data_IF_406715255887
#
_entry.id   IF_406715255887
#
_cell.length_a   1.000
_cell.length_b   1.000
_cell.length_c   1.000
_cell.angle_alpha   90.00
_cell.angle_beta   90.00
_cell.angle_gamma   90.00
#
_symmetry.space_group_name_H-M   'P 1'
#
loop_
_entity.id
_entity.type
_entity.pdbx_description
1 polymer ?
#
# COMPACT_ATOMS: atom_id res chain seq x y z
N UNK A 1 13.79 -45.12 3.29
CA UNK A 1 13.51 -44.98 4.82
C UNK A 1 12.77 -44.85 5.05
N UNK A 2 11.72 -45.42 6.17
CA UNK A 2 10.41 -45.13 6.46
C UNK A 2 10.49 -44.51 7.44
N UNK A 3 11.07 -43.17 7.83
CA UNK A 3 11.35 -42.04 9.01
C UNK A 3 10.99 -40.84 8.54
N UNK A 4 10.71 -40.71 7.20
CA UNK A 4 10.23 -39.40 6.49
C UNK A 4 9.20 -39.09 5.79
N UNK A 5 8.06 -39.78 6.51
CA UNK A 5 6.90 -39.12 5.63
C UNK A 5 6.54 -37.86 6.53
N UNK A 6 7.12 -37.06 5.92
CA UNK A 6 6.77 -35.58 6.37
C UNK A 6 5.64 -34.87 6.78
N UNK A 7 4.45 -35.83 6.23
CA UNK A 7 3.39 -35.16 6.38
C UNK A 7 2.69 -34.50 5.32
N UNK A 8 3.88 -34.10 4.28
CA UNK A 8 3.78 -32.96 3.22
C UNK A 8 3.98 -33.66 1.89
N UNK A 9 2.36 -33.57 1.78
CA UNK A 9 1.93 -34.31 0.25
C UNK A 9 1.56 -33.14 -0.92
N UNK A 10 1.30 -31.89 -0.47
CA UNK A 10 1.38 -30.82 -1.52
C UNK A 10 2.12 -29.81 -1.33
N UNK A 11 1.98 -29.01 -2.88
CA UNK A 11 3.53 -27.70 -2.84
C UNK A 11 2.61 -26.89 -1.65
N UNK A 12 1.81 -27.16 -1.53
CA UNK A 12 1.12 -25.73 -0.17
C UNK A 12 1.48 -25.95 0.71
N UNK A 13 1.84 -27.30 1.50
CA UNK A 13 2.23 -27.96 2.15
C UNK A 13 3.57 -27.20 2.20
N UNK A 14 4.11 -27.85 1.42
CA UNK A 14 5.60 -27.43 1.50
C UNK A 14 5.85 -25.53 1.69
N UNK A 15 5.15 -25.11 1.26
CA UNK A 15 5.20 -23.78 1.60
C UNK A 15 5.17 -23.08 2.60
N UNK A 16 3.75 -23.94 3.37
CA UNK A 16 4.03 -23.34 4.58
C UNK A 16 4.83 -23.83 5.56
N UNK A 17 5.20 -25.04 5.27
CA UNK A 17 6.64 -25.50 6.65
C UNK A 17 7.69 -25.02 5.62
N UNK A 18 7.76 -23.63 5.17
CA UNK A 18 8.85 -23.08 4.70
C UNK A 18 8.68 -21.79 5.23
N UNK A 19 7.51 -21.06 5.33
CA UNK A 19 6.91 -20.31 5.85
C UNK A 19 6.86 -20.13 7.65
N UNK A 20 7.39 -21.35 7.90
CA UNK A 20 7.43 -21.68 9.47
C UNK A 20 8.83 -21.22 10.02
N UNK A 21 10.29 -21.34 9.85
CA UNK A 21 11.41 -20.96 10.00
C UNK A 21 11.57 -19.38 9.61
N UNK A 22 10.58 -19.20 9.00
CA UNK A 22 11.00 -17.58 8.04
C UNK A 22 10.45 -16.35 9.28
N UNK A 23 9.16 -17.37 9.93
CA UNK A 23 8.68 -16.24 10.62
C UNK A 23 9.13 -16.55 11.93
N UNK A 24 9.49 -17.84 12.78
CA UNK A 24 10.71 -17.94 14.08
C UNK A 24 11.60 -16.99 13.83
N UNK A 25 12.46 -16.96 12.95
CA UNK A 25 13.57 -16.55 12.55
C UNK A 25 12.96 -14.61 12.88
N UNK A 26 11.96 -14.36 12.14
CA UNK A 26 11.45 -12.65 12.33
C UNK A 26 11.31 -12.78 13.80
N UNK A 27 10.60 -13.45 14.51
CA UNK A 27 10.49 -13.01 15.81
C UNK A 27 11.54 -13.10 16.42
N UNK A 28 12.77 -14.14 16.36
CA UNK A 28 13.87 -13.95 16.63
C UNK A 28 14.47 -12.71 16.58
N UNK A 29 14.57 -11.74 15.46
CA UNK A 29 14.67 -10.59 15.49
C UNK A 29 14.45 -9.43 16.25
N UNK A 30 12.76 -9.68 16.12
CA UNK A 30 12.12 -8.85 16.72
C UNK A 30 12.36 -8.89 18.18
N UNK A 31 12.72 -9.96 19.23
CA UNK A 31 13.22 -9.89 20.13
C UNK A 31 14.34 -8.85 20.32
N UNK A 32 14.74 -9.08 19.64
CA UNK A 32 16.33 -8.73 19.68
C UNK A 32 16.37 -6.94 19.53
N UNK A 33 15.50 -6.31 19.35
CA UNK A 33 14.95 -4.74 18.90
C UNK A 33 15.58 -4.22 20.01
N UNK A 34 15.96 -3.42 20.35
CA UNK A 34 16.37 -2.44 21.29
C UNK A 34 15.59 -1.94 22.29
N UNK A 35 15.21 -1.33 23.37
CA UNK A 35 14.47 -0.19 24.12
C UNK A 35 14.86 0.69 23.22
N UNK A 36 14.00 1.47 22.60
CA UNK A 36 14.26 2.92 21.49
C UNK A 36 14.11 4.36 23.03
N UNK A 37 13.68 4.17 23.79
CA UNK A 37 13.31 5.21 24.89
C UNK A 37 12.19 6.10 24.50
N UNK A 38 11.66 6.17 23.49
CA UNK A 38 10.28 6.49 22.80
C UNK A 38 9.58 6.89 24.16
N UNK A 39 9.22 8.15 24.44
CA UNK A 39 8.41 8.61 25.66
C UNK A 39 7.18 7.68 24.91
N UNK A 40 6.62 6.58 26.19
CA UNK A 40 5.10 6.32 26.10
C UNK A 40 4.16 7.29 26.02
N UNK A 41 3.23 7.69 25.28
CA UNK A 41 2.30 8.34 26.07
C UNK A 41 0.84 7.61 26.68
N UNK A 42 0.96 8.14 28.18
CA UNK A 42 0.02 7.03 28.98
C UNK A 42 -1.06 6.93 28.72
N UNK A 43 -1.58 6.01 28.06
CA UNK A 43 -3.30 5.91 28.02
C UNK A 43 -4.01 6.01 29.38
N UNK A 44 -5.06 7.22 29.59
CA UNK A 44 -5.26 7.00 30.74
C UNK A 44 -6.72 6.19 30.42
N UNK A 45 -6.23 4.71 30.75
CA UNK A 45 -7.36 3.82 31.48
C UNK A 45 -7.93 3.61 32.54
N UNK A 46 -9.01 4.10 32.55
CA UNK A 46 -9.87 3.74 34.22
C UNK A 46 -9.92 2.23 34.11
N UNK A 47 -9.22 1.99 35.73
CA UNK A 47 -9.11 0.84 36.18
C UNK A 47 -10.22 0.20 36.39
N UNK A 48 -11.50 1.23 36.85
CA UNK A 48 -12.81 0.63 37.15
C UNK A 48 -13.59 0.79 36.41
N UNK A 49 -13.67 0.75 34.72
CA UNK A 49 -14.26 0.75 33.87
C UNK A 49 -14.15 -0.22 32.86
N UNK A 50 -14.92 -1.60 32.45
CA UNK A 50 -14.81 -2.72 31.66
C UNK A 50 -13.84 -2.16 30.44
N UNK A 51 -13.58 -3.07 30.33
CA UNK A 51 -12.39 -2.90 28.84
C UNK A 51 -13.11 -2.65 27.47
N UNK A 52 -14.30 -2.67 27.23
CA UNK A 52 -15.04 -2.22 26.02
C UNK A 52 -15.57 -0.84 26.36
N UNK A 53 -15.40 -0.21 27.52
CA UNK A 53 -15.52 1.16 27.83
C UNK A 53 -14.50 1.65 27.34
N UNK A 54 -13.63 1.07 27.81
CA UNK A 54 -12.22 2.27 27.76
C UNK A 54 -12.00 1.96 26.05
N UNK A 55 -12.03 0.91 25.53
CA UNK A 55 -12.10 1.24 24.08
C UNK A 55 -12.68 2.09 23.39
N UNK A 56 -13.99 2.11 23.74
CA UNK A 56 -14.49 3.38 23.48
C UNK A 56 -14.52 4.50 23.60
N UNK A 57 -13.73 5.29 24.48
CA UNK A 57 -12.77 6.55 24.88
C UNK A 57 -11.56 6.73 23.64
N UNK A 58 -11.35 5.96 23.47
CA UNK A 58 -9.78 5.76 22.19
C UNK A 58 -10.44 6.40 20.90
N UNK A 59 -12.35 6.05 20.70
CA UNK A 59 -12.37 6.24 19.27
C UNK A 59 -12.56 7.64 19.04
N UNK A 60 -12.45 8.68 19.63
CA UNK A 60 -12.77 9.94 19.31
C UNK A 60 -11.41 10.26 19.70
N UNK A 61 -10.41 10.01 20.10
CA UNK A 61 -8.99 10.44 19.64
C UNK A 61 -8.22 10.11 18.38
N UNK A 62 -8.87 8.99 18.55
CA UNK A 62 -8.14 8.41 17.13
C UNK A 62 -8.90 8.84 15.80
N UNK A 63 -9.96 9.36 16.05
CA UNK A 63 -10.85 9.91 14.73
C UNK A 63 -10.12 11.55 14.61
N UNK A 64 -9.95 12.02 16.07
CA UNK A 64 -9.47 13.62 15.83
C UNK A 64 -7.42 13.46 14.91
N UNK A 65 -7.21 12.33 15.46
CA UNK A 65 -5.89 11.65 14.62
C UNK A 65 -5.90 11.68 13.51
N UNK A 66 -6.87 11.05 12.91
CA UNK A 66 -7.38 10.75 11.67
C UNK A 66 -7.44 12.19 10.82
N UNK A 67 -8.78 12.88 11.71
CA UNK A 67 -8.97 14.39 11.07
C UNK A 67 -7.91 15.39 10.88
N UNK A 68 -6.39 14.97 11.91
CA UNK A 68 -5.20 16.22 11.92
C UNK A 68 -4.67 15.94 10.83
N UNK A 69 -4.41 14.71 10.45
CA UNK A 69 -3.77 13.72 9.48
C UNK A 69 -4.11 14.14 7.87
N UNK A 70 -5.60 14.43 7.94
CA UNK A 70 -6.56 14.64 6.39
C UNK A 70 -6.22 16.20 6.75
N UNK A 71 -6.18 17.18 7.75
CA UNK A 71 -6.29 18.79 7.57
C UNK A 71 -4.76 19.00 7.17
N UNK A 72 -3.49 18.46 7.44
CA UNK A 72 -2.18 18.48 7.31
C UNK A 72 -1.71 18.12 5.49
N UNK A 73 -1.37 19.61 5.22
CA UNK A 73 -1.48 19.67 3.45
C UNK A 73 -0.30 18.87 2.77
N UNK A 74 0.73 18.56 3.81
CA UNK A 74 1.39 17.18 3.01
C UNK A 74 0.70 15.82 3.72
N UNK A 75 0.98 15.67 4.67
CA UNK A 75 -0.13 14.50 5.45
C UNK A 75 -1.39 14.21 4.77
N UNK A 76 -2.34 14.93 4.21
CA UNK A 76 -3.02 14.62 3.27
C UNK A 76 -3.37 13.92 1.56
N UNK A 77 -2.12 14.25 1.30
CA UNK A 77 -1.43 14.07 -0.28
C UNK A 77 -0.96 12.55 0.41
N UNK A 78 0.24 12.51 0.97
CA UNK A 78 0.21 11.64 1.06
C UNK A 78 -0.08 10.30 1.18
N UNK A 79 -1.44 10.48 2.66
CA UNK A 79 -2.48 9.38 3.22
C UNK A 79 -3.20 9.33 2.15
N UNK A 80 -3.77 9.94 0.85
CA UNK A 80 -4.55 9.58 0.49
C UNK A 80 -3.99 8.39 -1.33
N UNK A 81 -2.82 9.01 -1.58
CA UNK A 81 -1.47 8.56 -2.46
C UNK A 81 -1.67 7.03 -1.95
N UNK A 82 -0.99 6.24 -0.56
CA UNK A 82 -0.75 5.32 -0.12
C UNK A 82 -1.97 4.70 0.22
N UNK A 83 -3.06 5.48 0.70
CA UNK A 83 -4.38 4.73 0.48
C UNK A 83 -4.71 3.95 -0.90
N UNK A 84 -5.10 5.03 -1.59
CA UNK A 84 -5.15 4.78 -3.15
C UNK A 84 -4.19 3.11 -3.63
N UNK A 85 -2.90 3.63 -3.05
CA UNK A 85 -2.05 2.38 -3.72
C UNK A 85 -2.53 1.20 -2.92
N UNK A 86 -2.44 1.22 -1.92
CA UNK A 86 -2.88 -0.43 -0.90
C UNK A 86 -3.99 -0.85 -1.45
N UNK A 87 -4.83 0.08 -1.78
CA UNK A 87 -6.28 0.08 -1.81
C UNK A 87 -6.08 -0.93 -3.53
N UNK A 88 -5.40 -0.13 -4.18
CA UNK A 88 -5.00 -1.26 -6.12
C UNK A 88 -4.28 -2.46 -5.52
N UNK A 89 -3.30 -2.64 -4.79
CA UNK A 89 -2.63 -3.53 -4.75
C UNK A 89 -2.71 -4.68 -3.92
N UNK A 90 -3.63 -4.46 -3.32
CA UNK A 90 -4.59 -5.35 -2.63
C UNK A 90 -4.84 -5.70 -3.43
N UNK A 91 -6.04 -5.57 -4.43
CA UNK A 91 -7.15 -6.02 -5.48
C UNK A 91 -6.17 -5.95 -6.87
N UNK A 92 -5.20 -5.79 -6.95
CA UNK A 92 -4.27 -6.24 -8.03
C UNK A 92 -4.37 -7.61 -8.51
N UNK A 93 -3.96 -8.64 -7.33
CA UNK A 93 -3.96 -10.02 -6.94
C UNK A 93 -5.07 -10.88 -7.83
N UNK A 94 -6.51 -10.15 -7.48
CA UNK A 94 -7.48 -10.73 -8.43
C UNK A 94 -7.84 -10.52 -9.67
N UNK A 95 -7.27 -8.95 -9.88
CA UNK A 95 -7.36 -8.58 -11.05
C UNK A 95 -6.52 -9.21 -12.06
N UNK A 96 -5.28 -10.06 -11.81
CA UNK A 96 -4.05 -10.71 -12.35
C UNK A 96 -4.48 -12.19 -12.88
N UNK A 97 -5.63 -12.39 -11.84
CA UNK A 97 -6.06 -13.33 -11.63
C UNK A 97 -6.78 -13.81 -13.05
N UNK A 98 -8.03 -12.99 -12.59
CA UNK A 98 -8.87 -13.27 -13.45
C UNK A 98 -8.51 -12.72 -14.85
N UNK A 99 -7.83 -11.93 -15.55
CA UNK A 99 -7.12 -11.17 -16.32
C UNK A 99 -6.38 -12.52 -17.12
N UNK A 100 -5.39 -13.37 -15.89
CA UNK A 100 -4.87 -13.91 -17.17
C UNK A 100 -5.49 -15.93 -17.67
N UNK A 101 -6.83 -15.97 -16.36
CA UNK A 101 -7.93 -16.95 -16.80
C UNK A 101 -8.21 -16.58 -18.07
N UNK A 102 -8.89 -15.36 -18.50
CA UNK A 102 -9.31 -14.60 -19.35
C UNK A 102 -7.93 -14.62 -20.81
N UNK A 103 -7.40 -14.24 -20.73
CA UNK A 103 -6.42 -13.48 -22.04
C UNK A 103 -5.75 -14.76 -22.14
N UNK A 104 -4.68 -15.40 -20.78
CA UNK A 104 -4.15 -16.61 -21.50
C UNK A 104 -4.60 -18.09 -21.50
N UNK A 105 -5.76 -18.10 -20.90
CA UNK A 105 -6.32 -19.55 -20.57
C UNK A 105 -5.43 -20.18 -19.38
N UNK A 106 -5.07 -19.65 -18.36
CA UNK A 106 -4.58 -20.06 -17.22
C UNK A 106 -5.08 -20.25 -15.55
N UNK A 107 -4.83 -21.22 -15.53
CA UNK A 107 -5.23 -22.03 -14.39
C UNK A 107 -5.16 -21.26 -13.05
N UNK A 108 -5.51 -21.68 -12.10
CA UNK A 108 -5.41 -20.55 -10.75
C UNK A 108 -3.88 -20.90 -10.53
N UNK A 109 -3.48 -21.89 -10.11
CA UNK A 109 -1.76 -21.98 -10.10
C UNK A 109 -0.63 -21.15 -10.97
N UNK A 110 -1.11 -21.42 -12.38
CA UNK A 110 0.13 -20.49 -13.09
C UNK A 110 -0.31 -19.01 -12.99
N UNK A 111 -1.71 -18.57 -13.09
CA UNK A 111 -2.01 -17.39 -12.77
C UNK A 111 -1.39 -16.67 -11.31
N UNK A 112 -1.30 -17.35 -10.42
CA UNK A 112 -0.48 -16.92 -9.19
C UNK A 112 1.18 -17.18 -9.73
N UNK A 113 1.55 -17.42 -10.21
CA UNK A 113 2.97 -17.12 -10.78
C UNK A 113 2.88 -15.72 -10.98
N UNK A 114 2.08 -15.20 -12.31
CA UNK A 114 2.00 -14.00 -12.34
C UNK A 114 2.00 -12.87 -11.23
N UNK A 115 1.15 -13.01 -9.93
CA UNK A 115 0.68 -12.36 -9.25
C UNK A 115 2.36 -11.91 -8.44
N UNK A 116 3.42 -13.26 -8.62
CA UNK A 116 4.63 -13.41 -7.95
C UNK A 116 5.04 -12.11 -8.96
N UNK A 117 5.48 -12.08 -10.31
CA UNK A 117 6.32 -11.34 -11.10
C UNK A 117 5.67 -9.66 -11.01
N UNK A 118 4.61 -9.58 -10.86
CA UNK A 118 4.42 -7.76 -10.03
C UNK A 118 5.41 -7.77 -8.51
N UNK A 119 5.40 -8.83 -7.78
CA UNK A 119 5.74 -8.60 -6.38
C UNK A 119 7.22 -8.21 -6.59
N UNK A 120 7.79 -8.99 -7.80
CA UNK A 120 9.42 -9.06 -8.17
C UNK A 120 9.59 -7.46 -8.36
N UNK A 121 8.98 -6.85 -9.48
CA UNK A 121 8.48 -5.85 -10.23
C UNK A 121 8.24 -4.39 -8.88
N UNK A 122 7.81 -4.58 -7.83
CA UNK A 122 7.45 -4.21 -6.41
C UNK A 122 8.71 -4.09 -6.02
N UNK A 123 9.20 -5.11 -5.60
CA UNK A 123 10.44 -4.97 -4.72
C UNK A 123 11.86 -4.25 -5.57
N UNK A 124 11.96 -4.45 -6.72
CA UNK A 124 12.60 -3.35 -7.41
C UNK A 124 12.36 -2.14 -7.50
N UNK A 125 11.54 -1.85 -7.91
CA UNK A 125 10.51 -0.45 -7.81
C UNK A 125 10.96 -0.02 -6.70
N UNK A 126 11.02 -0.50 -5.34
CA UNK A 126 10.74 -0.04 -4.20
C UNK A 126 12.51 0.13 -3.82
N UNK A 127 13.69 -0.79 -3.91
CA UNK A 127 14.88 -0.45 -3.92
C UNK A 127 15.18 0.50 -4.67
N UNK A 128 14.94 0.70 -6.03
CA UNK A 128 15.33 2.04 -6.56
C UNK A 128 14.92 3.56 -5.95
N UNK A 129 13.54 3.08 -5.69
CA UNK A 129 12.91 4.54 -5.14
C UNK A 129 14.09 4.08 -4.17
N UNK A 130 14.34 4.12 -3.14
CA UNK A 130 14.81 4.08 -2.01
C UNK A 130 16.23 4.40 -1.92
N UNK A 131 16.66 4.14 -3.02
CA UNK A 131 18.35 4.63 -3.36
C UNK A 131 18.63 5.81 -4.12
N UNK A 132 17.61 6.19 -4.63
CA UNK A 132 17.66 7.50 -5.83
C UNK A 132 16.57 8.46 -5.31
N UNK A 133 15.19 8.47 -4.32
CA UNK A 133 13.97 9.27 -4.01
C UNK A 133 14.93 9.94 -2.70
N UNK A 134 14.37 11.05 -2.76
CA UNK A 134 14.36 12.05 -1.46
C UNK A 134 13.29 12.29 -0.91
N UNK A 135 12.89 12.47 -0.07
CA UNK A 135 11.33 12.53 0.69
C UNK A 135 10.49 13.87 0.49
N UNK A 136 11.70 14.86 0.08
CA UNK A 136 11.38 16.50 -0.09
C UNK A 136 10.26 15.84 -1.81
N UNK A 137 10.90 15.31 -2.71
CA UNK A 137 10.54 14.89 -3.97
C UNK A 137 9.57 13.85 -4.13
N UNK A 138 9.25 13.56 -3.06
CA UNK A 138 8.32 11.96 -3.06
C UNK A 138 6.66 12.65 -3.86
N UNK A 139 6.18 13.64 -3.70
CA UNK A 139 4.71 14.38 -4.69
C UNK A 139 5.13 14.46 -6.11
N UNK A 140 6.69 14.49 -6.57
CA UNK A 140 6.77 14.48 -7.58
C UNK A 140 6.57 13.02 -8.50
N UNK A 141 6.09 12.53 -7.72
CA UNK A 141 6.14 11.00 -8.33
C UNK A 141 4.37 10.43 -8.51
N UNK A 142 3.52 11.12 -8.33
CA UNK A 142 2.29 11.21 -8.61
C UNK A 142 1.83 10.99 -10.25
N UNK A 143 2.82 11.70 -11.25
CA UNK A 143 2.36 11.06 -12.39
C UNK A 143 1.82 9.57 -12.72
N UNK A 144 3.23 8.99 -11.84
CA UNK A 144 3.19 7.43 -12.20
C UNK A 144 2.28 6.68 -11.72
N UNK A 145 0.94 7.12 -10.60
CA UNK A 145 0.18 6.69 -10.37
C UNK A 145 -0.56 6.28 -11.16
N UNK A 146 -0.93 7.99 -11.64
CA UNK A 146 -1.95 7.72 -13.06
C UNK A 146 -1.64 6.81 -14.22
N UNK A 147 0.14 6.90 -14.43
CA UNK A 147 0.41 5.42 -15.02
C UNK A 147 0.09 4.15 -15.03
N UNK A 148 0.35 4.02 -14.07
CA UNK A 148 -0.12 2.66 -13.37
C UNK A 148 -1.87 2.70 -13.49
N UNK A 149 -2.65 3.62 -13.82
CA UNK A 149 -4.32 3.39 -14.33
C UNK A 149 -4.33 3.04 -15.43
N UNK A 150 -3.40 3.86 -16.33
CA UNK A 150 -3.21 3.00 -18.12
C UNK A 150 -2.59 2.05 -18.02
N UNK A 151 -1.44 1.80 -17.50
CA UNK A 151 -0.72 0.45 -17.72
C UNK A 151 -2.17 -0.62 -17.07
N UNK A 152 -2.70 -0.81 -15.91
CA UNK A 152 -3.58 -1.48 -15.55
C UNK A 152 -5.17 -1.92 -16.69
N UNK A 153 -5.07 -0.87 -17.71
CA UNK A 153 -5.89 -0.29 -18.64
C UNK A 153 -5.61 -1.24 -19.75
N UNK A 154 -4.16 -0.89 -19.72
CA UNK A 154 -3.62 -1.79 -20.87
C UNK A 154 -3.02 -3.16 -21.05
N UNK A 155 -3.31 -3.61 -19.62
CA UNK A 155 -3.08 -5.23 -19.66
C UNK A 155 -4.26 -6.36 -20.59
N UNK A 156 -5.66 -5.65 -21.12
CA UNK A 156 -5.95 -5.72 -21.69
C UNK A 156 -5.88 -6.27 -22.66
N UNK A 157 -4.69 -5.70 -23.30
CA UNK A 157 -4.03 -5.43 -24.74
C UNK A 157 -2.85 -6.48 -24.93
N UNK A 158 -2.91 -7.88 -23.37
CA UNK A 158 -1.50 -8.33 -23.81
C UNK A 158 -2.36 -9.70 -23.82
N UNK A 159 -2.11 -10.53 -24.55
CA UNK A 159 -2.33 -12.41 -24.88
C UNK A 159 -1.23 -13.22 -24.75
N UNK A 160 -0.01 -12.66 -24.96
CA UNK A 160 1.22 -13.03 -24.64
C UNK A 160 2.07 -13.10 -23.42
N UNK A 161 2.73 -14.77 -23.02
CA UNK A 161 3.32 -14.84 -21.78
C UNK A 161 4.92 -14.03 -21.81
N UNK A 162 5.28 -13.85 -22.88
CA UNK A 162 6.77 -12.90 -23.15
C UNK A 162 6.55 -11.61 -23.13
N UNK A 163 5.09 -11.01 -23.34
CA UNK A 163 5.03 -9.13 -23.11
C UNK A 163 4.39 -9.41 -21.67
N UNK A 164 3.21 -10.28 -21.31
CA UNK A 164 3.26 -9.96 -20.13
C UNK A 164 4.47 -10.18 -18.91
N UNK A 165 4.65 -10.74 -18.98
CA UNK A 165 6.12 -10.99 -17.84
C UNK A 165 6.90 -9.54 -17.59
N UNK A 166 7.30 -9.10 -18.78
CA UNK A 166 7.99 -7.53 -18.44
C UNK A 166 6.84 -6.12 -18.57
N UNK A 167 5.91 -6.34 -18.99
CA UNK A 167 4.79 -5.39 -18.25
C UNK A 167 4.53 -5.46 -16.91
N UNK A 168 4.40 -6.82 -16.19
CA UNK A 168 3.82 -6.76 -15.27
C UNK A 168 5.09 -6.52 -14.34
N UNK A 169 6.36 -7.03 -14.28
CA UNK A 169 7.47 -6.67 -13.74
C UNK A 169 7.45 -4.92 -13.48
N UNK A 170 6.79 -4.54 -14.83
CA UNK A 170 7.11 -2.81 -15.01
C UNK A 170 5.85 -2.28 -14.13
N UNK A 171 4.58 -2.79 -14.57
CA UNK A 171 3.61 -2.11 -13.73
C UNK A 171 3.60 -2.64 -11.90
N UNK A 172 4.43 -3.37 -11.41
CA UNK A 172 4.20 -3.55 -9.76
C UNK A 172 6.15 -2.93 -9.75
N UNK A 173 6.78 -2.48 -10.84
CA UNK A 173 7.92 -1.70 -10.56
C UNK A 173 7.75 0.06 -10.60
N UNK A 174 6.58 0.59 -11.13
CA UNK A 174 6.04 1.78 -10.63
C UNK A 174 5.42 1.88 -9.80
N UNK A 175 4.54 0.82 -9.12
CA UNK A 175 4.23 0.67 -7.92
C UNK A 175 5.00 1.17 -6.49
N UNK A 176 5.83 0.15 -6.72
CA UNK A 176 6.94 -0.17 -5.53
C UNK A 176 8.07 1.40 -5.66
N UNK A 177 8.11 2.26 -6.64
CA UNK A 177 8.59 3.32 -6.86
C UNK A 177 7.71 4.48 -6.02
N UNK A 178 6.58 4.37 -6.36
CA UNK A 178 6.11 5.53 -6.05
C UNK A 178 5.56 5.03 -4.30
N UNK A 179 5.22 3.93 -3.89
CA UNK A 179 4.86 3.73 -2.60
C UNK A 179 5.74 3.94 -2.05
N UNK A 180 7.15 3.69 -1.93
CA UNK A 180 7.82 4.01 -0.73
C UNK A 180 7.97 5.78 -0.48
N UNK A 181 8.49 6.18 -1.56
CA UNK A 181 8.94 7.69 -0.99
C UNK A 181 7.51 8.22 -0.48
N UNK A 182 6.36 8.26 -0.74
CA UNK A 182 5.43 8.53 -0.18
C UNK A 182 4.82 8.24 0.86
N UNK A 183 5.14 6.93 1.37
CA UNK A 183 4.74 6.23 2.69
C UNK A 183 5.76 6.64 3.32
N UNK A 184 7.21 7.33 3.18
CA UNK A 184 8.23 7.37 3.94
C UNK A 184 7.44 9.19 4.50
N UNK A 185 7.03 9.29 3.69
CA UNK A 185 6.37 11.10 3.50
C UNK A 185 5.59 11.21 4.87
N UNK A 186 4.39 10.18 4.63
CA UNK A 186 2.92 10.42 5.51
C UNK A 186 3.74 10.04 6.96
N UNK A 187 4.35 8.96 7.18
CA UNK A 187 5.13 8.42 8.04
C UNK A 187 5.91 9.49 9.09
N UNK A 188 6.79 10.06 8.40
CA UNK A 188 7.25 11.62 9.06
C UNK A 188 6.69 12.60 9.21
N UNK A 189 5.43 12.76 8.20
CA UNK A 189 4.39 13.35 8.63
C UNK A 189 3.38 13.16 10.13
N UNK A 190 3.20 11.90 9.43
CA UNK A 190 2.34 11.73 10.90
C UNK A 190 2.53 11.40 12.34
N UNK A 191 4.37 10.90 12.45
CA UNK A 191 5.25 11.05 13.39
C UNK A 191 5.32 12.63 13.89
N UNK A 192 5.41 13.05 13.23
CA UNK A 192 5.69 14.96 13.73
C UNK A 192 4.11 15.18 14.28
N UNK A 193 2.91 15.07 13.97
CA UNK A 193 1.40 15.29 13.91
C UNK A 193 1.35 14.62 15.29
N UNK A 194 1.31 13.33 15.34
CA UNK A 194 0.44 12.71 16.77
C UNK A 194 1.16 11.20 17.23
N UNK A 195 3.01 11.13 16.87
CA UNK A 195 3.95 10.03 17.11
C UNK A 195 3.83 9.02 16.34
N UNK A 196 4.59 8.22 16.33
CA UNK A 196 4.14 6.98 15.23
C UNK A 196 3.33 5.86 15.47
N UNK A 197 2.83 5.42 16.65
CA UNK A 197 2.08 4.44 16.83
C UNK A 197 0.70 5.00 16.51
N UNK A 198 0.32 6.08 16.71
CA UNK A 198 -1.05 6.47 16.12
C UNK A 198 -1.14 6.80 14.62
N UNK A 199 -0.18 7.26 13.87
CA UNK A 199 -0.02 7.11 12.89
C UNK A 199 -0.32 6.36 11.77
N UNK A 200 0.66 5.29 12.21
CA UNK A 200 0.51 3.72 11.55
C UNK A 200 -0.82 3.13 11.80
N UNK A 201 -1.66 3.38 12.83
CA UNK A 201 -2.88 3.15 13.53
C UNK A 201 -4.31 3.90 12.32
N UNK A 202 -3.87 5.22 12.04
CA UNK A 202 -4.95 6.28 11.18
C UNK A 202 -4.32 5.77 9.73
N UNK A 203 -3.34 5.12 9.29
CA UNK A 203 -2.66 4.54 7.82
C UNK A 203 -3.54 3.73 7.48
N UNK A 204 -3.13 2.37 8.37
CA UNK A 204 -3.73 0.88 8.08
C UNK A 204 -5.25 1.05 7.95
N UNK A 205 -6.21 1.70 8.85
CA UNK A 205 -7.21 2.19 8.74
C UNK A 205 -7.95 2.56 7.14
N UNK A 206 -7.19 3.69 6.98
CA UNK A 206 -7.54 4.73 5.56
C UNK A 206 -7.52 3.42 4.40
N UNK A 207 -6.44 2.33 4.64
CA UNK A 207 -5.84 1.59 3.66
C UNK A 207 -7.17 0.51 3.46
N UNK A 208 -7.41 -0.06 4.53
CA UNK A 208 -8.30 -1.20 4.92
C UNK A 208 -9.06 -0.64 4.24
N UNK A 209 -9.70 0.76 4.51
CA UNK A 209 -11.02 0.57 4.30
C UNK A 209 -10.95 1.30 2.50
N UNK A 210 -9.87 1.47 1.94
CA UNK A 210 -9.94 1.43 0.35
C UNK A 210 -9.42 0.04 -0.46
N UNK A 211 -9.08 -0.71 0.55
CA UNK A 211 -8.74 -2.12 0.22
C UNK A 211 -10.32 -2.68 0.45
N UNK A 212 -10.88 -2.91 1.37
CA UNK A 212 -11.87 -3.12 0.99
C UNK A 212 -13.23 -2.34 -0.09
N UNK A 213 -12.87 -1.20 0.01
CA UNK A 213 -13.73 -0.51 -1.06
C UNK A 213 -14.01 -0.67 -2.24
N UNK A 214 -12.53 -0.74 -2.82
CA UNK A 214 -12.02 -1.20 -4.30
C UNK A 214 -12.51 -2.38 -4.70
N UNK A 215 -12.14 -3.73 -3.34
CA UNK A 215 -12.85 -5.09 -3.59
C UNK A 215 -14.02 -4.96 -3.70
N UNK A 216 -14.72 -4.46 -3.09
CA UNK A 216 -16.29 -4.42 -3.11
C UNK A 216 -16.94 -4.31 -4.28
N UNK A 217 -16.25 -2.86 -5.09
CA UNK A 217 -16.79 -2.52 -6.27
C UNK A 217 -16.41 -3.19 -7.09
N UNK A 218 -15.26 -3.91 -7.23
CA UNK A 218 -14.43 -5.32 -8.29
C UNK A 218 -15.52 -5.90 -7.94
N UNK A 219 -16.01 -6.56 -7.30
CA UNK A 219 -16.80 -7.91 -6.95
C UNK A 219 -18.32 -7.26 -7.79
N UNK A 220 -18.76 -6.10 -7.16
CA UNK A 220 -20.47 -6.22 -7.51
C UNK A 220 -20.25 -5.53 -8.77
N UNK A 221 -19.52 -5.16 -9.49
CA UNK A 221 -19.47 -5.00 -10.64
C UNK A 221 -18.84 -6.32 -11.80
N UNK A 222 -18.32 -7.35 -11.43
CA UNK A 222 -18.19 -8.58 -11.82
C UNK A 222 -19.52 -9.57 -11.61
N UNK A 223 -20.12 -8.98 -10.54
CA UNK A 223 -21.82 -9.39 -10.27
C UNK A 223 -22.92 -9.32 -11.01
N UNK A 224 -22.52 -7.86 -11.67
CA UNK A 224 -23.72 -7.80 -12.45
C UNK A 224 -23.28 -7.86 -13.84
N UNK A 225 -22.76 -8.77 -14.20
CA UNK A 225 -22.02 -9.11 -15.42
C UNK A 225 -20.98 -8.72 -16.44
N UNK A 226 -20.36 -7.60 -15.52
CA UNK A 226 -19.45 -7.51 -16.32
C UNK A 226 -18.24 -8.05 -16.67
N UNK A 227 -17.79 -8.01 -17.86
CA UNK A 227 -16.45 -9.57 -18.24
C UNK A 227 -15.56 -8.75 -17.03
N UNK A 228 -14.08 -9.85 -17.75
CA UNK A 228 -13.32 -9.51 -16.94
C UNK A 228 -12.28 -8.61 -16.92
N UNK A 229 -12.77 -8.20 -18.47
CA UNK A 229 -11.82 -6.98 -19.19
C UNK A 229 -12.40 -5.43 -18.96
N UNK A 230 -13.78 -5.80 -18.83
CA UNK A 230 -14.63 -4.65 -18.80
C UNK A 230 -14.19 -3.79 -17.32
N UNK A 231 -14.42 -4.89 -16.16
CA UNK A 231 -14.20 -5.13 -14.80
C UNK A 231 -12.66 -4.37 -14.50
N UNK A 232 -11.26 -4.77 -15.40
CA UNK A 232 -9.87 -4.57 -15.47
C UNK A 232 -10.14 -2.87 -15.92
N UNK A 233 -10.64 -2.46 -17.13
CA UNK A 233 -11.05 -1.12 -17.52
C UNK A 233 -11.23 -0.11 -16.40
N UNK A 234 -12.61 -0.58 -16.33
CA UNK A 234 -13.40 0.38 -14.83
C UNK A 234 -12.44 0.25 -14.07
N UNK A 235 -11.53 -0.58 -13.74
CA UNK A 235 -10.80 -0.30 -11.90
C UNK A 235 -9.39 0.15 -12.50
N UNK A 236 -8.84 0.29 -14.13
CA UNK A 236 -7.58 1.23 -14.53
C UNK A 236 -8.28 2.31 -14.31
N UNK A 237 -9.21 2.81 -15.07
CA UNK A 237 -10.19 4.08 -15.21
C UNK A 237 -10.16 4.96 -13.73
N UNK A 238 -10.55 4.48 -12.90
CA UNK A 238 -10.93 4.94 -11.68
C UNK A 238 -9.80 5.08 -11.08
N UNK A 239 -8.56 4.31 -11.02
CA UNK A 239 -7.35 4.31 -10.41
C UNK A 239 -6.84 5.69 -10.88
N UNK A 240 -6.69 5.81 -12.34
CA UNK A 240 -5.99 7.00 -13.04
C UNK A 240 -6.40 8.13 -12.32
N UNK A 241 -8.18 7.59 -13.03
CA UNK A 241 -8.65 9.31 -12.10
C UNK A 241 -8.58 10.27 -10.65
N UNK A 242 -8.18 8.77 -9.77
CA UNK A 242 -8.48 9.06 -8.60
C UNK A 242 -7.21 9.74 -8.52
N UNK A 243 -6.28 9.33 -8.82
CA UNK A 243 -4.73 9.94 -8.75
C UNK A 243 -4.53 10.92 -9.20
N UNK A 244 -5.33 11.55 -10.54
CA UNK A 244 -5.50 12.87 -11.45
C UNK A 244 -6.01 13.46 -9.81
N UNK A 245 -7.15 13.43 -9.97
CA UNK A 245 -7.96 14.51 -8.63
C UNK A 245 -7.26 14.27 -7.58
N UNK A 246 -6.14 13.75 -7.11
CA UNK A 246 -5.27 13.89 -5.89
C UNK A 246 -3.92 14.70 -6.15
N UNK A 247 -3.61 14.62 -7.76
CA UNK A 247 -2.47 15.58 -8.26
C UNK A 247 -3.02 16.85 -8.28
N UNK A 248 -4.29 17.01 -8.68
CA UNK A 248 -4.70 18.30 -8.70
C UNK A 248 -5.34 19.23 -7.60
N UNK A 249 -5.77 18.04 -6.48
CA UNK A 249 -5.99 18.27 -5.11
C UNK A 249 -3.80 19.35 -4.58
N UNK A 250 -3.36 18.22 -4.87
CA UNK A 250 -1.73 18.51 -4.60
C UNK A 250 -1.28 20.06 -5.12
N UNK A 251 -1.39 20.65 -6.42
CA UNK A 251 -1.56 21.45 -7.13
C UNK A 251 -2.28 22.57 -6.33
N UNK A 252 -3.61 22.63 -6.13
CA UNK A 252 -4.33 23.21 -5.65
C UNK A 252 -3.68 23.79 -4.02
N UNK A 253 -3.64 22.91 -3.54
CA UNK A 253 -2.63 23.29 -1.79
C UNK A 253 -1.27 24.14 -2.23
N UNK A 254 -0.87 23.61 -3.27
CA UNK A 254 0.41 24.12 -3.96
C UNK A 254 0.27 25.71 -4.22
N UNK A 255 -0.96 25.73 -4.73
CA UNK A 255 -0.95 27.94 -5.38
C UNK A 255 -1.54 28.46 -3.90
N UNK A 256 -2.55 27.79 -2.95
CA UNK A 256 -3.11 28.06 -2.13
C UNK A 256 -2.27 28.55 -0.99
N UNK A 257 -1.53 27.32 -0.61
CA UNK A 257 -0.96 27.50 0.53
C UNK A 257 0.84 26.62 0.94
N UNK A 258 1.18 27.95 -0.59
CA UNK A 258 2.87 27.98 -0.82
C UNK A 258 4.04 28.20 0.14
N UNK A 259 3.77 29.03 1.26
CA UNK A 259 4.51 29.31 2.36
C UNK A 259 4.57 27.88 2.94
N UNK A 260 3.11 27.67 3.49
CA UNK A 260 3.57 26.24 4.99
C UNK A 260 3.55 24.94 4.26
N UNK A 261 3.87 24.63 2.30
CA UNK A 261 3.97 23.38 2.14
C UNK A 261 5.33 23.74 2.11
N UNK A 262 6.45 24.92 1.33
CA UNK A 262 7.22 25.30 1.94
C UNK A 262 8.21 25.19 3.20
N UNK A 263 7.67 25.34 3.74
CA UNK A 263 8.06 24.88 5.18
C UNK A 263 7.57 23.41 5.70
N UNK A 264 7.02 23.01 5.28
CA UNK A 264 6.64 21.11 5.52
C UNK A 264 7.95 20.53 4.68
N UNK A 265 8.08 21.04 3.40
CA UNK A 265 8.99 20.81 3.16
C UNK A 265 10.56 20.27 3.56
N UNK A 266 10.83 21.36 3.84
CA UNK A 266 11.92 22.16 4.57
C UNK A 266 12.23 21.05 5.49
N UNK A 267 10.91 21.29 6.50
CA UNK A 267 11.31 20.34 7.91
C UNK A 267 11.82 19.02 7.19
N UNK A 268 10.68 18.29 6.93
CA UNK A 268 11.18 17.04 5.94
C UNK A 268 12.44 16.47 5.17
N UNK A 269 13.19 17.57 4.24
CA UNK A 269 14.31 17.72 4.01
C UNK A 269 15.36 17.95 5.08
N UNK A 270 15.54 18.55 5.84
CA UNK A 270 16.24 18.12 7.37
C UNK A 270 16.58 17.52 7.79
N UNK A 271 15.54 16.24 8.55
CA UNK A 271 15.54 15.40 8.89
C UNK A 271 15.65 14.46 8.04
N UNK A 272 15.68 14.51 6.64
CA UNK A 272 16.53 13.51 6.30
C UNK A 272 18.09 13.96 5.78
N UNK A 273 18.74 14.70 6.40
CA UNK A 273 19.82 14.85 6.19
C UNK A 273 20.76 14.53 7.66
N UNK A 274 19.94 14.63 8.46
CA UNK A 274 20.25 14.01 10.26
C UNK A 274 19.61 12.73 10.89
N UNK A 275 18.92 11.84 9.63
CA UNK A 275 18.54 10.84 10.61
C UNK A 275 19.85 9.40 9.27
#
# INVERSE_FOLDING_TARGET
LPFFTTGVDTSAEAAICLLIPLYALAAWFNKRIPYTGAALIPMHLDTDKSMVRNLLVLIPDFWDCNKRLWQDKLGQISLATTTLFWGVSGNLRYIVLAWSAAALGYTTTQASSLVGVVAIGTAVGAVVASMKMRLDHATRLMPLGIAMGCFVVAMNFIDNLWLAVPFLIVLGGLGGFLVVPMNALLQHRGHNLMGAGRSIAVQNLNEQLCILGLGFLYTFSTGMGLSAFGAITAFGVLVGYVMWLIKLWHEHNHKHHREELARLMHIARNDDLHG
#
